data_IF_220339760174
#
_entry.id   IF_220339760174
#
_cell.length_a   1.000
_cell.length_b   1.000
_cell.length_c   1.000
_cell.angle_alpha   90.00
_cell.angle_beta   90.00
_cell.angle_gamma   90.00
#
_symmetry.space_group_name_H-M   'P 1'
#
loop_
_entity.id
_entity.type
_entity.pdbx_description
1 polymer ?
#
# COMPACT_ATOMS: atom_id res chain seq x y z
N UNK A 1 -11.65 -3.59 -3.72
CA UNK A 1 -11.34 -2.58 -3.44
C UNK A 1 -9.86 -2.25 -4.61
N UNK A 2 -9.78 -1.40 -4.77
CA UNK A 2 -8.48 -1.23 -6.22
C UNK A 2 -7.75 0.40 -5.81
N UNK A 3 -6.69 0.05 -6.47
CA UNK A 3 -5.55 1.32 -6.04
C UNK A 3 -6.23 2.54 -6.40
N UNK A 4 -6.73 3.04 -7.32
CA UNK A 4 -7.42 3.96 -7.69
C UNK A 4 -8.57 4.27 -6.58
N UNK A 5 -9.86 3.37 -6.49
CA UNK A 5 -10.81 3.73 -5.11
C UNK A 5 -9.72 4.48 -3.52
N UNK A 6 -8.57 3.26 -3.61
CA UNK A 6 -8.14 3.26 -2.04
C UNK A 6 -7.27 4.74 -2.78
N UNK A 7 -6.76 5.24 -3.44
CA UNK A 7 -6.64 6.96 -3.69
C UNK A 7 -7.56 7.85 -3.77
N UNK A 8 -8.83 7.77 -3.94
CA UNK A 8 -9.93 8.51 -3.96
C UNK A 8 -10.29 8.49 -2.47
N UNK A 9 -10.12 7.38 -1.76
CA UNK A 9 -10.49 7.25 -0.19
C UNK A 9 -9.90 8.27 0.56
N UNK A 10 -8.47 7.95 -0.11
CA UNK A 10 -7.15 8.97 0.90
C UNK A 10 -6.92 10.29 0.56
N UNK A 11 -7.60 10.87 -0.77
CA UNK A 11 -7.95 12.44 -0.86
C UNK A 11 -8.83 12.49 0.11
N UNK A 12 -10.36 11.88 -0.32
CA UNK A 12 -11.13 12.61 0.08
C UNK A 12 -11.39 12.92 1.82
N UNK A 13 -10.77 11.96 2.35
CA UNK A 13 -10.11 11.76 3.96
C UNK A 13 -9.42 13.44 3.98
N UNK A 14 -8.33 13.11 3.24
CA UNK A 14 -7.36 14.50 3.54
C UNK A 14 -8.06 15.69 3.28
N UNK A 15 -9.24 15.76 2.15
CA UNK A 15 -9.68 17.44 1.77
C UNK A 15 -11.06 17.13 3.40
N UNK A 16 -11.14 15.99 3.77
CA UNK A 16 -12.63 16.01 4.86
C UNK A 16 -11.63 16.67 6.09
N UNK A 17 -10.05 16.31 6.39
CA UNK A 17 -9.55 16.64 7.28
C UNK A 17 -9.16 18.03 7.89
N UNK A 18 -9.60 18.72 6.18
CA UNK A 18 -9.02 20.27 5.94
C UNK A 18 -8.00 20.66 5.17
N UNK A 19 -7.49 19.55 4.66
CA UNK A 19 -6.22 19.63 4.06
C UNK A 19 -6.60 20.15 2.70
N UNK A 20 -5.98 21.45 1.96
CA UNK A 20 -5.98 21.51 0.60
C UNK A 20 -4.77 20.86 -0.26
N UNK A 21 -5.23 19.63 -0.89
CA UNK A 21 -4.37 19.14 -1.84
C UNK A 21 -4.35 19.78 -3.38
N UNK A 22 -2.85 20.17 -3.83
CA UNK A 22 -3.02 20.26 -4.89
C UNK A 22 -2.63 19.27 -6.14
N UNK A 23 -3.07 19.49 -7.35
CA UNK A 23 -2.75 18.66 -8.36
C UNK A 23 -1.27 17.63 -8.10
N UNK A 24 -0.37 17.96 -7.55
CA UNK A 24 0.97 17.62 -7.60
C UNK A 24 0.52 16.23 -6.21
N UNK A 25 0.35 16.87 -5.10
CA UNK A 25 -0.11 15.76 -4.35
C UNK A 25 -1.26 14.86 -4.43
N UNK A 26 -2.23 14.65 -5.23
CA UNK A 26 -2.90 14.07 -5.81
C UNK A 26 -2.44 12.92 -6.20
N UNK A 27 -1.17 13.60 -7.37
CA UNK A 27 -0.74 12.27 -8.45
C UNK A 27 0.57 11.54 -7.40
N UNK A 28 1.21 12.02 -6.50
CA UNK A 28 1.71 11.71 -5.46
C UNK A 28 1.18 10.57 -4.49
N UNK A 29 -0.18 10.51 -3.93
CA UNK A 29 -1.26 9.77 -3.24
C UNK A 29 -1.12 8.23 -4.39
N UNK A 30 -1.61 8.68 -5.82
CA UNK A 30 -1.65 7.59 -6.95
C UNK A 30 -0.54 6.92 -6.61
N UNK A 31 0.57 7.61 -7.14
CA UNK A 31 1.74 6.58 -7.04
C UNK A 31 2.04 5.86 -5.90
N UNK A 32 1.84 6.37 -4.65
CA UNK A 32 1.91 5.50 -3.18
C UNK A 32 1.32 4.00 -3.34
N UNK A 33 0.13 4.74 -3.44
CA UNK A 33 -0.70 3.17 -3.35
C UNK A 33 -0.79 2.37 -4.39
N UNK A 34 -0.17 2.78 -5.63
CA UNK A 34 0.25 1.58 -7.09
C UNK A 34 1.11 0.97 -5.92
N UNK A 35 2.64 1.78 -5.67
CA UNK A 35 3.43 1.22 -5.39
C UNK A 35 3.61 0.37 -4.62
N UNK A 36 2.32 0.59 -3.12
CA UNK A 36 2.40 -0.09 -1.78
C UNK A 36 1.57 -1.60 -2.58
N UNK A 37 0.29 -1.35 -3.66
CA UNK A 37 -0.16 -1.89 -4.11
C UNK A 37 0.40 -3.74 -4.73
N UNK A 38 1.54 -2.79 -5.52
CA UNK A 38 2.53 -3.55 -5.66
C UNK A 38 3.63 -4.63 -5.57
N UNK A 39 3.72 -3.85 -4.55
CA UNK A 39 5.01 -4.31 -3.04
C UNK A 39 3.77 -5.43 -2.57
N UNK A 40 2.80 -5.33 -2.23
CA UNK A 40 1.41 -6.22 -1.43
C UNK A 40 1.06 -7.70 -2.22
N UNK A 41 1.34 -6.88 -3.69
CA UNK A 41 1.32 -8.34 -4.53
C UNK A 41 2.51 -9.24 -4.32
N UNK A 42 3.77 -8.30 -4.89
CA UNK A 42 4.77 -9.24 -4.96
C UNK A 42 4.98 -9.99 -3.34
N UNK A 43 5.07 -9.51 -2.10
CA UNK A 43 4.68 -10.23 -1.42
C UNK A 43 3.82 -11.32 -0.95
N UNK A 44 2.67 -11.25 -1.58
CA UNK A 44 1.98 -12.53 -1.44
C UNK A 44 2.27 -14.01 -2.40
N UNK A 45 2.79 -13.08 -3.71
CA UNK A 45 3.09 -14.02 -4.45
C UNK A 45 4.28 -15.18 -3.94
N UNK A 46 5.92 -13.88 -3.49
CA UNK A 46 6.72 -14.65 -2.42
C UNK A 46 5.98 -15.62 -1.24
N UNK A 47 5.08 -15.21 -1.04
CA UNK A 47 4.13 -16.08 0.32
C UNK A 47 3.59 -17.98 0.17
N UNK A 48 3.35 -17.20 -1.78
CA UNK A 48 2.33 -18.71 -2.05
C UNK A 48 3.44 -19.44 -2.73
N UNK A 49 4.56 -18.81 -2.70
CA UNK A 49 6.13 -19.53 -3.55
C UNK A 49 6.29 -20.82 -3.20
N UNK A 50 6.22 -22.16 -3.59
CA UNK A 50 6.54 -23.83 -3.10
C UNK A 50 8.00 -23.26 -2.35
N UNK A 51 8.75 -22.50 -2.67
CA UNK A 51 10.27 -22.58 -2.34
C UNK A 51 10.12 -21.47 -0.79
N UNK A 52 8.51 -21.08 -0.61
CA UNK A 52 8.91 -20.12 0.70
C UNK A 52 8.65 -20.88 1.75
N UNK A 53 8.83 -21.19 3.05
CA UNK A 53 9.10 -21.92 4.62
C UNK A 53 8.95 -20.59 5.60
N UNK A 54 8.05 -20.20 5.88
CA UNK A 54 7.82 -19.50 7.16
C UNK A 54 8.62 -20.77 8.27
N UNK A 55 9.66 -19.53 8.77
CA UNK A 55 10.72 -20.06 9.79
C UNK A 55 10.52 -19.30 11.11
N UNK A 56 9.95 -20.08 12.29
CA UNK A 56 9.19 -19.40 13.10
C UNK A 56 11.06 -18.99 14.04
N UNK A 57 10.63 -17.52 14.13
CA UNK A 57 12.26 -16.75 14.98
C UNK A 57 12.29 -17.55 16.07
N UNK A 58 13.82 -17.71 16.48
CA UNK A 58 14.45 -18.40 17.65
C UNK A 58 13.73 -17.01 18.52
N UNK A 59 13.86 -17.87 20.02
CA UNK A 59 13.48 -16.78 20.94
C UNK A 59 14.66 -15.89 21.64
N UNK A 60 14.66 -15.06 21.76
CA UNK A 60 15.85 -13.88 21.86
C UNK A 60 15.87 -14.07 23.42
N UNK A 61 17.13 -14.81 23.49
CA UNK A 61 17.94 -14.92 25.03
C UNK A 61 17.86 -13.47 25.68
#
# INVERSE_FOLDING_TARGET
>A
MTPREIGLLAIAKLEHDGHRLTPADQREIERTVNADTIRRNRFREMMRAPAYQWKKPAPRR
#
